data_IF_911341269196
#
_entry.id   IF_911341269196
#
_cell.length_a   1.000
_cell.length_b   1.000
_cell.length_c   1.000
_cell.angle_alpha   90.00
_cell.angle_beta   90.00
_cell.angle_gamma   90.00
#
_symmetry.space_group_name_H-M   'P 1'
#
loop_
_entity.id
_entity.type
_entity.pdbx_description
1 polymer ?
#
# COMPACT_ATOMS: atom_id res chain seq x y z
N UNK A 1 6.99 52.25 22.95
CA UNK A 1 6.45 50.99 23.61
C UNK A 1 5.33 50.17 22.54
N UNK A 2 5.76 49.43 22.29
CA UNK A 2 5.45 47.71 21.47
C UNK A 2 3.86 47.83 21.01
N UNK A 3 3.53 47.22 20.62
CA UNK A 3 2.39 46.69 20.05
C UNK A 3 1.55 47.26 19.10
N UNK A 4 0.46 46.71 17.86
CA UNK A 4 0.40 44.86 17.61
C UNK A 4 0.07 45.27 16.52
N UNK A 5 0.61 44.54 14.84
CA UNK A 5 0.00 44.35 13.74
C UNK A 5 -1.28 43.43 13.79
N UNK A 6 -2.54 43.75 13.23
CA UNK A 6 -3.83 43.39 13.37
C UNK A 6 -3.37 41.99 12.36
N UNK A 7 -3.60 40.75 12.92
CA UNK A 7 -3.44 39.87 12.62
C UNK A 7 -4.63 39.58 11.07
N UNK A 8 -3.46 39.23 9.93
CA UNK A 8 -4.20 38.47 9.02
C UNK A 8 -4.95 37.05 9.01
N UNK A 9 -6.30 37.14 9.56
CA UNK A 9 -7.06 36.45 9.14
C UNK A 9 -7.48 36.17 7.79
N UNK A 10 -6.85 35.64 6.89
CA UNK A 10 -6.69 35.01 5.69
C UNK A 10 -6.87 33.43 5.66
N UNK A 11 -7.70 32.65 5.77
CA UNK A 11 -7.72 30.81 5.49
C UNK A 11 -7.28 30.28 5.01
N UNK A 12 -5.98 30.29 5.15
CA UNK A 12 -4.93 29.26 4.43
C UNK A 12 -5.33 27.88 5.23
N UNK A 13 -6.18 27.01 4.38
CA UNK A 13 -6.39 25.93 4.24
C UNK A 13 -5.38 24.97 4.65
N UNK A 14 -4.79 24.71 5.49
CA UNK A 14 -3.59 23.94 5.33
C UNK A 14 -3.87 22.74 4.70
N UNK A 15 -3.30 22.76 3.30
CA UNK A 15 -3.31 21.50 2.18
C UNK A 15 -2.50 20.66 3.33
N UNK A 16 -3.05 19.28 3.72
CA UNK A 16 -2.34 18.42 4.18
C UNK A 16 -1.20 17.96 3.53
N UNK A 17 -0.26 18.49 3.79
CA UNK A 17 1.44 18.16 3.41
C UNK A 17 1.94 17.28 4.11
N UNK A 18 1.68 15.89 3.32
CA UNK A 18 2.04 14.72 3.48
C UNK A 18 3.67 14.71 3.84
N UNK A 19 3.78 14.62 4.99
CA UNK A 19 5.59 14.30 5.53
C UNK A 19 5.30 13.17 6.43
N UNK A 20 5.59 12.03 5.73
CA UNK A 20 5.35 10.32 6.99
C UNK A 20 6.91 9.89 5.92
N UNK A 21 7.81 9.48 6.71
CA UNK A 21 8.61 8.46 6.37
C UNK A 21 7.56 6.99 6.02
N UNK A 22 8.03 6.66 4.62
CA UNK A 22 7.55 4.91 4.24
C UNK A 22 7.51 4.56 5.11
N UNK A 23 6.90 3.55 5.75
CA UNK A 23 6.46 2.44 7.05
C UNK A 23 7.68 1.45 6.45
N UNK A 24 8.83 1.15 7.09
CA UNK A 24 9.59 0.25 6.41
C UNK A 24 9.30 -1.10 6.24
N UNK A 25 8.89 -1.87 5.17
CA UNK A 25 8.30 -3.08 5.38
C UNK A 25 8.91 -3.73 7.10
N UNK A 26 8.31 -4.81 7.60
CA UNK A 26 8.83 -5.36 8.59
C UNK A 26 8.94 -6.59 7.14
N UNK A 27 10.33 -6.58 7.02
CA UNK A 27 10.78 -7.95 6.46
C UNK A 27 10.33 -9.14 7.30
N UNK A 28 9.93 -10.33 6.22
CA UNK A 28 9.32 -11.34 6.49
C UNK A 28 10.29 -12.01 7.29
N UNK A 29 11.96 -11.87 7.48
CA UNK A 29 13.03 -12.63 7.88
C UNK A 29 12.75 -11.73 9.44
N UNK A 30 12.89 -10.92 9.34
CA UNK A 30 12.55 -9.93 10.71
C UNK A 30 11.33 -10.67 11.78
N UNK A 31 10.36 -10.61 10.74
CA UNK A 31 9.44 -11.67 11.34
C UNK A 31 9.35 -12.96 12.32
N UNK A 32 10.20 -13.87 11.31
CA UNK A 32 10.30 -15.16 11.26
C UNK A 32 11.47 -15.13 12.49
N UNK A 33 12.62 -14.11 12.53
CA UNK A 33 13.32 -14.25 13.19
C UNK A 33 12.78 -14.01 15.11
N UNK A 34 11.98 -13.08 15.07
CA UNK A 34 11.31 -12.55 16.15
C UNK A 34 10.33 -13.95 17.01
N UNK A 35 9.75 -14.51 15.82
CA UNK A 35 8.81 -15.65 15.96
C UNK A 35 10.02 -16.72 16.28
N UNK A 36 10.65 -17.44 16.01
CA UNK A 36 11.97 -18.50 15.96
C UNK A 36 12.36 -17.86 17.38
N UNK A 37 12.70 -16.86 18.16
CA UNK A 37 13.10 -16.46 18.73
C UNK A 37 12.35 -16.81 20.48
N UNK A 38 11.12 -16.89 20.18
CA UNK A 38 9.91 -16.08 20.92
C UNK A 38 9.54 -18.19 20.89
N UNK A 39 10.03 -18.65 20.16
CA UNK A 39 9.14 -19.89 20.11
C UNK A 39 10.85 -20.75 20.97
N UNK A 40 11.77 -20.61 20.61
CA UNK A 40 12.98 -20.85 21.47
C UNK A 40 12.78 -20.56 22.93
N UNK A 41 12.45 -19.07 23.18
CA UNK A 41 12.12 -18.81 24.37
C UNK A 41 11.31 -19.71 25.66
N UNK A 42 9.87 -19.66 24.76
CA UNK A 42 8.98 -20.34 25.18
C UNK A 42 9.65 -22.32 25.48
N UNK A 43 10.27 -22.58 24.47
CA UNK A 43 10.94 -23.91 24.71
C UNK A 43 11.55 -24.13 26.08
N UNK A 44 12.45 -22.91 26.44
CA UNK A 44 13.31 -23.29 27.84
C UNK A 44 12.80 -23.16 28.94
N UNK A 45 11.50 -22.60 29.05
CA UNK A 45 11.16 -22.04 30.01
C UNK A 45 9.59 -22.87 30.86
N UNK A 46 9.20 -23.94 30.67
CA UNK A 46 7.98 -24.24 30.36
C UNK A 46 7.62 -26.53 30.47
N UNK A 47 8.12 -26.90 32.22
CA UNK A 47 8.22 -28.05 31.78
C UNK A 47 6.65 -28.77 31.58
N UNK A 48 7.11 -30.10 31.01
CA UNK A 48 6.12 -31.12 30.44
C UNK A 48 4.64 -30.43 30.00
N UNK A 49 4.63 -29.69 28.47
CA UNK A 49 3.77 -29.30 27.44
C UNK A 49 3.73 -28.43 27.50
N UNK A 50 4.68 -27.83 27.02
CA UNK A 50 5.05 -26.61 26.67
C UNK A 50 5.57 -26.16 24.98
N UNK A 51 6.04 -27.27 24.24
CA UNK A 51 6.51 -27.86 23.03
C UNK A 51 4.80 -27.89 21.76
N UNK A 52 4.00 -28.83 22.35
CA UNK A 52 2.95 -29.07 21.54
C UNK A 52 1.95 -27.59 21.79
N UNK A 53 2.06 -26.80 22.61
CA UNK A 53 1.57 -25.67 22.92
C UNK A 53 1.92 -24.78 22.21
N UNK A 54 3.35 -24.48 21.94
CA UNK A 54 4.45 -23.46 21.38
C UNK A 54 4.01 -23.65 19.82
N UNK A 55 3.86 -25.10 19.23
CA UNK A 55 3.74 -25.68 18.25
C UNK A 55 2.53 -25.02 17.61
N UNK A 56 1.41 -25.77 18.17
CA UNK A 56 -0.12 -24.98 17.97
C UNK A 56 -0.25 -23.22 18.02
N UNK A 57 0.40 -22.70 18.75
CA UNK A 57 0.13 -21.44 18.64
C UNK A 57 1.03 -20.50 17.76
N UNK A 58 1.84 -21.57 17.19
CA UNK A 58 2.97 -21.50 15.97
C UNK A 58 1.80 -21.42 14.75
N UNK A 59 1.45 -22.47 14.72
CA UNK A 59 0.98 -22.78 13.24
C UNK A 59 -0.31 -21.78 13.24
N UNK A 60 -1.13 -21.44 14.43
CA UNK A 60 -2.08 -20.52 14.68
C UNK A 60 -1.89 -19.44 13.78
N UNK A 61 -0.89 -18.99 14.73
CA UNK A 61 -0.07 -17.33 14.04
C UNK A 61 0.36 -16.97 12.60
N UNK A 62 0.55 -18.19 12.21
CA UNK A 62 1.84 -18.57 11.00
C UNK A 62 0.15 -18.70 9.77
N UNK A 63 -0.31 -19.14 10.30
CA UNK A 63 -2.01 -19.67 9.56
C UNK A 63 -2.49 -18.72 9.30
N UNK A 64 -2.93 -17.63 10.59
CA UNK A 64 -3.60 -16.82 10.05
C UNK A 64 -2.85 -15.49 10.06
N UNK A 65 -1.38 -15.43 9.96
CA UNK A 65 -0.83 -14.14 9.07
C UNK A 65 -1.22 -14.74 7.73
N UNK A 66 -1.08 -16.17 7.19
CA UNK A 66 -1.31 -16.24 5.62
C UNK A 66 -2.36 -16.07 5.13
N UNK A 67 -3.75 -16.32 5.87
CA UNK A 67 -4.73 -15.95 5.40
C UNK A 67 -5.30 -14.58 5.34
N UNK A 68 -4.87 -14.09 5.86
CA UNK A 68 -4.90 -12.40 6.44
C UNK A 68 -4.51 -11.36 4.97
N UNK A 69 -3.15 -12.24 4.68
CA UNK A 69 -1.66 -11.82 3.81
C UNK A 69 -2.60 -12.27 2.52
N UNK A 70 -3.33 -12.96 2.41
CA UNK A 70 -3.97 -13.61 0.70
C UNK A 70 -5.21 -12.64 0.69
N UNK A 71 -6.18 -12.55 1.70
CA UNK A 71 -7.09 -11.75 1.81
C UNK A 71 -6.67 -10.37 1.15
N UNK A 72 -5.71 -9.69 1.81
CA UNK A 72 -4.96 -8.34 1.60
C UNK A 72 -5.00 -8.38 -0.15
N UNK A 73 -4.04 -9.37 -0.86
CA UNK A 73 -3.78 -9.45 -2.31
C UNK A 73 -5.20 -9.39 -2.62
N UNK A 74 -5.89 -10.01 -2.55
CA UNK A 74 -7.12 -10.33 -3.00
C UNK A 74 -7.91 -9.17 -3.01
N UNK A 75 -7.50 -8.41 -2.22
CA UNK A 75 -8.23 -6.99 -1.91
C UNK A 75 -7.69 -5.90 -2.81
N UNK A 76 -6.38 -5.66 -3.07
CA UNK A 76 -5.47 -5.22 -3.89
C UNK A 76 -5.28 -5.11 -5.21
N UNK A 77 -5.78 -6.84 -5.61
CA UNK A 77 -5.71 -7.38 -7.01
C UNK A 77 -7.02 -6.26 -7.55
N UNK A 78 -8.41 -6.37 -6.71
CA UNK A 78 -9.74 -6.16 -6.85
C UNK A 78 -9.62 -4.43 -7.65
N UNK A 79 -9.22 -3.88 -6.82
CA UNK A 79 -8.76 -2.73 -6.71
C UNK A 79 -7.72 -1.99 -7.57
N UNK A 80 -6.66 -3.32 -8.04
CA UNK A 80 -5.80 -2.72 -9.40
C UNK A 80 -6.78 -3.01 -10.53
N UNK A 81 -7.51 -4.31 -10.67
CA UNK A 81 -8.31 -4.68 -11.62
C UNK A 81 -9.30 -3.51 -12.08
N UNK A 82 -10.02 -3.08 -10.88
CA UNK A 82 -10.96 -1.74 -11.01
C UNK A 82 -10.60 -0.55 -11.83
N UNK A 83 -9.61 -0.44 -11.07
CA UNK A 83 -8.52 1.02 -12.54
C UNK A 83 -8.76 0.91 -13.43
N UNK A 84 -7.95 -0.21 -14.02
CA UNK A 84 -7.51 -0.62 -14.95
C UNK A 84 -8.81 -0.75 -15.98
N UNK A 85 -9.58 -1.25 -15.43
CA UNK A 85 -10.36 -1.01 -16.72
C UNK A 85 -11.57 -0.08 -16.76
N UNK A 86 -11.82 0.97 -15.68
CA UNK A 86 -11.83 2.44 -15.61
C UNK A 86 -10.89 3.45 -16.40
N UNK A 87 -10.30 3.11 -16.56
CA UNK A 87 -9.16 3.72 -17.50
C UNK A 87 -9.06 3.56 -18.72
N UNK A 88 -9.15 1.94 -18.99
CA UNK A 88 -9.29 1.62 -20.05
C UNK A 88 -10.54 2.13 -20.94
N UNK A 89 -11.58 2.28 -20.25
CA UNK A 89 -12.95 2.72 -20.58
C UNK A 89 -12.78 3.92 -20.60
N UNK A 90 -12.33 5.31 -20.28
CA UNK A 90 -11.63 6.36 -20.17
C UNK A 90 -11.31 6.11 -21.70
N UNK A 91 -10.19 5.66 -22.27
CA UNK A 91 -9.36 6.07 -23.39
C UNK A 91 -7.95 5.92 -23.25
N UNK A 92 -7.59 4.99 -21.71
CA UNK A 92 -6.06 5.02 -21.12
C UNK A 92 -5.88 3.77 -21.96
N UNK A 93 -4.42 3.87 -22.99
CA UNK A 93 -3.93 2.84 -23.58
C UNK A 93 -2.79 2.17 -22.36
N UNK A 94 -3.16 0.92 -22.21
CA UNK A 94 -2.62 0.11 -21.36
C UNK A 94 -2.09 -0.94 -22.31
N UNK A 95 -0.65 -1.19 -22.30
CA UNK A 95 0.20 -2.11 -23.52
C UNK A 95 -0.36 -3.75 -22.52
N UNK A 96 0.25 -3.87 -21.25
CA UNK A 96 0.18 -4.35 -19.91
C UNK A 96 0.38 -4.41 -18.99
N UNK A 97 0.08 -5.39 -18.15
CA UNK A 97 0.37 -4.94 -16.16
C UNK A 97 0.97 -6.47 -16.00
N UNK A 98 2.01 -6.45 -15.65
CA UNK A 98 2.88 -6.90 -14.58
C UNK A 98 2.70 -6.92 -13.21
N UNK A 99 3.28 -8.37 -12.65
CA UNK A 99 2.61 -8.79 -10.98
C UNK A 99 3.84 -8.81 -10.96
N UNK A 100 4.17 -7.59 -9.53
CA UNK A 100 6.00 -8.34 -9.11
C UNK A 100 5.16 -8.55 -7.38
N UNK A 101 6.06 -9.54 -7.16
CA UNK A 101 5.80 -9.40 -5.26
C UNK A 101 7.13 -9.75 -4.55
N UNK A 102 7.66 -9.11 -4.01
CA UNK A 102 9.17 -9.07 -3.05
C UNK A 102 8.48 -8.88 -1.87
N UNK A 103 8.69 -10.00 -0.84
CA UNK A 103 8.25 -9.79 0.86
C UNK A 103 7.07 -9.52 0.83
N UNK A 104 6.36 -8.94 1.43
CA UNK A 104 4.94 -8.54 1.92
C UNK A 104 4.69 -7.42 1.11
N UNK A 105 5.20 -7.09 -0.25
CA UNK A 105 5.00 -5.97 -1.09
C UNK A 105 4.12 -6.98 -2.18
N UNK A 106 3.00 -6.42 -2.56
CA UNK A 106 2.13 -6.61 -3.45
C UNK A 106 2.36 -5.62 -4.50
N UNK A 107 2.42 -5.80 -6.09
CA UNK A 107 3.12 -4.68 -7.01
C UNK A 107 2.09 -5.37 -7.95
N UNK A 108 1.84 -4.35 -8.77
CA UNK A 108 0.87 -4.24 -10.50
C UNK A 108 1.58 -3.09 -11.03
N UNK A 109 3.14 -3.52 -12.03
CA UNK A 109 3.32 -2.44 -12.80
C UNK A 109 2.42 -2.32 -14.55
N UNK A 110 1.84 -1.34 -14.61
CA UNK A 110 1.10 -0.94 -15.76
C UNK A 110 1.84 -0.34 -16.63
N UNK A 111 2.02 -0.76 -17.97
CA UNK A 111 2.77 -0.58 -18.97
C UNK A 111 1.89 0.42 -19.78
N UNK A 112 1.84 1.94 -20.19
CA UNK A 112 1.69 2.80 -21.06
C UNK A 112 2.78 2.96 -22.02
N UNK A 113 1.93 4.02 -23.16
CA UNK A 113 2.68 4.51 -24.04
C UNK A 113 3.24 5.65 -23.54
N UNK A 114 2.85 6.10 -22.28
CA UNK A 114 3.81 7.57 -21.49
C UNK A 114 5.04 7.15 -20.66
N UNK A 115 4.51 5.55 -19.93
CA UNK A 115 5.47 5.18 -18.94
C UNK A 115 5.01 4.12 -18.55
N UNK A 116 5.66 4.09 -17.37
CA UNK A 116 5.23 3.28 -16.23
C UNK A 116 4.43 2.84 -14.75
N UNK A 117 2.99 2.99 -14.20
CA UNK A 117 2.28 3.15 -13.33
C UNK A 117 2.46 2.09 -12.55
N UNK A 118 3.08 2.45 -11.15
CA UNK A 118 2.80 0.95 -10.35
C UNK A 118 1.98 1.18 -9.30
N UNK A 119 1.44 0.04 -9.59
CA UNK A 119 0.47 -0.01 -8.38
C UNK A 119 0.35 -1.55 -7.54
N UNK A 120 0.60 -0.69 -6.01
CA UNK A 120 1.02 -1.60 -5.09
C UNK A 120 0.62 -1.52 -3.53
N UNK A 121 1.02 -2.10 -2.88
CA UNK A 121 1.29 -1.85 -1.11
C UNK A 121 1.37 -3.02 -0.26
N UNK A 122 0.26 -2.65 0.96
CA UNK A 122 0.63 -3.28 1.61
C UNK A 122 -0.55 -4.46 2.07
N UNK A 123 -0.65 -5.63 1.67
CA UNK A 123 -1.43 -6.80 1.91
C UNK A 123 -1.62 -7.23 3.12
N UNK A 124 -2.20 -6.40 3.79
CA UNK A 124 -2.66 -7.38 5.44
C UNK A 124 -3.78 -6.50 5.91
N UNK A 125 -5.22 -7.54 6.24
CA UNK A 125 -6.31 -7.01 6.45
C UNK A 125 -6.03 -6.87 7.99
N UNK A 126 -7.02 -6.13 8.96
CA UNK A 126 -7.37 -4.97 7.76
C UNK A 126 -6.49 -3.82 7.92
N UNK A 127 -5.32 -3.92 8.17
CA UNK A 127 -4.30 -2.55 7.95
C UNK A 127 -3.71 -2.37 6.55
N UNK A 128 -4.35 -3.00 5.00
CA UNK A 128 -4.47 -3.41 3.98
C UNK A 128 -3.79 -1.74 3.09
N UNK A 129 -3.11 -1.25 2.98
CA UNK A 129 -2.41 0.10 2.50
C UNK A 129 -2.23 -0.30 0.73
N UNK A 130 -2.95 0.79 0.23
CA UNK A 130 -2.92 0.79 -1.22
C UNK A 130 -1.80 1.58 -1.39
N UNK A 131 -0.70 1.86 -2.76
CA UNK A 131 0.22 2.60 -2.88
C UNK A 131 0.15 2.72 -4.12
N UNK A 132 0.18 3.59 -5.24
CA UNK A 132 0.45 4.24 -6.45
C UNK A 132 1.44 4.67 -6.78
N UNK A 133 2.26 4.73 -7.83
CA UNK A 133 3.82 5.60 -7.87
C UNK A 133 3.31 5.80 -9.77
N UNK A 134 3.89 7.01 -10.13
CA UNK A 134 4.44 7.43 -11.24
C UNK A 134 5.08 8.26 -11.52
N UNK A 135 5.97 7.99 -12.36
CA UNK A 135 7.48 8.81 -12.50
C UNK A 135 7.95 8.85 -11.44
N UNK A 136 8.02 8.45 -10.14
CA UNK A 136 8.81 8.57 -9.18
C UNK A 136 8.36 9.10 -7.98
N UNK A 137 6.76 9.93 -8.43
CA UNK A 137 5.95 10.31 -7.53
C UNK A 137 4.95 9.57 -7.09
N UNK A 138 5.06 8.83 -5.31
CA UNK A 138 3.55 7.80 -5.46
C UNK A 138 3.23 8.76 -4.19
N UNK A 139 1.31 7.88 -4.43
CA UNK A 139 1.03 8.52 -3.58
C UNK A 139 0.45 6.91 -2.59
N UNK A 140 -0.06 6.81 -0.96
CA UNK A 140 -0.33 6.27 -0.44
C UNK A 140 -1.99 6.20 0.17
N UNK A 141 -2.94 4.93 0.09
CA UNK A 141 -4.10 5.13 0.90
C UNK A 141 -4.26 3.83 1.73
N UNK A 142 -5.55 3.93 2.58
CA UNK A 142 -6.34 2.89 2.99
C UNK A 142 -6.56 1.97 1.88
N UNK A 143 -6.46 1.11 1.92
CA UNK A 143 -7.48 -0.28 1.02
C UNK A 143 -8.49 -0.23 0.91
N UNK A 144 -9.54 0.18 1.71
CA UNK A 144 -10.72 0.16 2.50
C UNK A 144 -11.53 1.23 1.52
N UNK A 145 -10.89 2.41 1.76
CA UNK A 145 -10.88 3.90 1.53
C UNK A 145 -10.74 3.69 -0.35
N UNK A 146 -10.30 3.21 -0.79
CA UNK A 146 -9.89 3.12 -2.11
C UNK A 146 -10.83 2.22 -2.87
N UNK A 147 -11.34 1.32 -2.12
CA UNK A 147 -12.19 0.28 -2.57
C UNK A 147 -13.40 1.28 -2.51
N UNK A 148 -13.81 1.95 -1.83
CA UNK A 148 -15.13 2.59 -1.45
C UNK A 148 -15.57 3.91 -2.00
N UNK A 149 -14.14 4.57 -2.78
CA UNK A 149 -14.01 5.88 -3.24
C UNK A 149 -13.36 5.15 -5.01
N UNK A 150 -13.55 3.95 -5.69
CA UNK A 150 -12.62 3.54 -6.20
C UNK A 150 -13.16 4.41 -7.84
N UNK A 151 -14.32 4.93 -8.06
CA UNK A 151 -14.33 5.25 -9.49
C UNK A 151 -14.02 6.46 -9.56
N UNK A 152 -14.17 7.68 -7.86
CA UNK A 152 -13.62 8.94 -7.72
C UNK A 152 -12.04 8.76 -7.98
N UNK A 153 -11.41 7.94 -7.41
CA UNK A 153 -9.78 7.47 -7.56
C UNK A 153 -9.70 7.57 -9.15
N UNK A 154 -10.10 6.42 -9.26
CA UNK A 154 -9.85 6.15 -10.87
C UNK A 154 -10.08 7.43 -11.83
N UNK A 155 -10.63 8.07 -11.84
CA UNK A 155 -11.40 9.41 -12.44
C UNK A 155 -10.03 10.54 -11.97
N UNK A 156 -9.53 10.94 -10.59
CA UNK A 156 -8.53 11.86 -10.72
C UNK A 156 -7.25 11.28 -10.84
N UNK A 157 -6.92 10.26 -11.01
CA UNK A 157 -5.56 9.21 -11.60
C UNK A 157 -5.63 8.92 -13.26
N UNK A 158 -6.47 8.69 -13.72
CA UNK A 158 -6.86 9.23 -14.92
C UNK A 158 -6.32 10.79 -15.63
N UNK A 159 -7.28 11.43 -14.97
CA UNK A 159 -6.73 13.09 -15.34
C UNK A 159 -5.06 12.93 -14.81
N UNK A 160 -4.38 12.50 -13.97
CA UNK A 160 -2.96 12.75 -13.56
C UNK A 160 -2.11 12.27 -14.75
N UNK A 161 -2.30 10.79 -14.69
CA UNK A 161 -1.22 9.93 -15.97
C UNK A 161 -1.45 10.02 -17.12
N UNK A 162 -2.78 10.27 -17.26
CA UNK A 162 -2.80 10.82 -18.93
C UNK A 162 -3.52 11.75 -19.56
N UNK A 163 -3.93 12.69 -18.66
CA UNK A 163 -4.38 13.86 -19.62
C UNK A 163 -2.95 15.32 -18.90
N UNK A 164 -2.49 14.83 -17.91
CA UNK A 164 -1.67 15.69 -17.65
C UNK A 164 -0.14 15.76 -17.58
N UNK A 165 -0.49 14.11 -17.50
CA UNK A 165 1.27 13.57 -17.58
C UNK A 165 1.80 13.61 -19.23
N UNK A 166 0.84 13.74 -19.84
CA UNK A 166 0.96 13.73 -21.51
C UNK A 166 1.51 14.51 -22.30
N UNK A 167 1.80 16.32 -21.16
CA UNK A 167 1.69 17.44 -21.73
C UNK A 167 3.80 17.31 -21.06
N UNK A 168 4.34 17.55 -22.97
CA UNK A 168 5.51 17.80 -22.96
C UNK A 168 6.40 18.56 -21.96
N UNK A 169 6.72 18.10 -20.44
CA UNK A 169 7.64 19.32 -20.22
C UNK A 169 8.84 20.05 -20.81
N UNK A 170 8.05 21.01 -21.92
CA UNK A 170 8.98 21.96 -22.63
C UNK A 170 10.13 22.67 -22.46
N UNK A 171 11.46 21.58 -22.76
CA UNK A 171 12.69 21.51 -22.84
C UNK A 171 13.29 23.13 -22.95
#
# INVERSE_FOLDING_TARGET
>A
MQLEQPTQAQGRVEEPGWSGTIPSAIDARVLGLVVVTAGLAASVNVPYGGLPVALAAFVLLVGGGVVVHLLGERKLRRITDGLVERWVAKGGQIDDVTRSSDGMRTEWTIHTADGEITVGGIALVPIAQLAVEWQGVGDTMAATEAEENLDALADTLYEEFFEIGSAPQRA
#
